data_IF_166212323672
#
_entry.id   IF_166212323672
#
_cell.length_a   1.000
_cell.length_b   1.000
_cell.length_c   1.000
_cell.angle_alpha   90.00
_cell.angle_beta   90.00
_cell.angle_gamma   90.00
#
_symmetry.space_group_name_H-M   'P 1'
#
loop_
_entity.id
_entity.type
_entity.pdbx_description
1 polymer ?
#
# COMPACT_ATOMS: atom_id res chain seq x y z
N UNK A 1 -4.73 -20.03 -4.30
CA UNK A 1 -4.78 -18.89 -3.19
C UNK A 1 -4.83 -17.91 -3.15
N UNK A 2 -5.81 -17.12 -2.68
CA UNK A 2 -5.47 -16.05 -2.95
C UNK A 2 -5.05 -14.48 -2.51
N UNK A 3 -3.31 -15.10 -2.03
CA UNK A 3 -2.56 -14.30 -1.69
C UNK A 3 -1.80 -13.74 -2.89
N UNK A 4 -1.06 -12.80 -2.60
CA UNK A 4 0.06 -11.70 -3.86
C UNK A 4 0.91 -12.63 -3.94
N UNK A 5 1.29 -12.30 -5.18
CA UNK A 5 3.19 -12.34 -5.37
C UNK A 5 3.85 -11.10 -5.45
N UNK A 6 5.00 -11.35 -4.29
CA UNK A 6 6.10 -10.66 -4.21
C UNK A 6 6.91 -9.96 -5.82
N UNK A 7 6.60 -8.66 -5.71
CA UNK A 7 7.19 -8.13 -6.85
C UNK A 7 8.39 -7.92 -6.88
N UNK A 8 8.90 -7.88 -5.77
CA UNK A 8 10.70 -7.53 -5.96
C UNK A 8 11.15 -7.14 -4.25
N UNK A 9 12.31 -6.96 -3.43
CA UNK A 9 13.08 -6.55 -2.98
C UNK A 9 12.41 -5.50 -2.14
N UNK A 10 12.17 -5.98 -0.49
CA UNK A 10 12.11 -4.58 0.26
C UNK A 10 12.14 -3.36 0.21
N UNK A 11 11.35 -2.30 -0.05
CA UNK A 11 12.17 -0.64 0.35
C UNK A 11 11.83 -0.30 1.86
N UNK A 12 13.37 0.76 1.99
CA UNK A 12 13.28 1.18 3.56
C UNK A 12 11.86 2.16 3.36
N UNK A 13 10.62 1.94 4.25
CA UNK A 13 9.58 3.01 4.32
C UNK A 13 9.41 3.39 5.64
N UNK A 14 9.32 4.39 6.29
CA UNK A 14 8.92 5.42 7.19
C UNK A 14 7.30 5.01 7.93
N UNK A 15 6.68 4.64 6.48
CA UNK A 15 5.16 3.86 7.16
C UNK A 15 5.82 2.62 7.83
N UNK A 16 6.81 1.83 7.46
CA UNK A 16 6.70 0.42 8.13
C UNK A 16 7.62 0.56 9.95
N UNK A 17 7.12 0.17 10.53
CA UNK A 17 7.62 -0.01 11.89
C UNK A 17 8.92 -0.71 11.77
N UNK A 18 9.93 -0.29 12.94
CA UNK A 18 11.77 -1.18 12.47
C UNK A 18 10.89 -2.63 13.60
N UNK A 19 10.45 -2.91 14.29
CA UNK A 19 9.77 -3.52 15.49
C UNK A 19 8.45 -4.40 14.86
N UNK A 20 8.36 -5.64 13.99
CA UNK A 20 7.44 -6.62 13.59
C UNK A 20 6.83 -6.71 14.97
N UNK A 21 5.40 -7.26 14.87
CA UNK A 21 4.48 -8.07 15.97
C UNK A 21 3.95 -8.95 14.97
N UNK A 22 4.37 -10.44 15.38
CA UNK A 22 4.17 -11.66 14.28
C UNK A 22 2.43 -11.37 14.77
N UNK A 23 1.40 -10.96 15.57
CA UNK A 23 0.15 -11.47 15.98
C UNK A 23 -0.32 -9.93 15.11
N UNK A 24 0.08 -8.95 14.54
CA UNK A 24 -0.56 -8.12 13.70
C UNK A 24 0.53 -7.15 12.60
N UNK A 25 0.59 -8.10 11.60
CA UNK A 25 1.17 -7.53 10.42
C UNK A 25 0.84 -6.61 9.62
N UNK A 26 1.49 -5.62 9.66
CA UNK A 26 0.84 -4.44 8.81
C UNK A 26 1.26 -4.45 7.80
N UNK A 27 -0.06 -4.12 6.95
CA UNK A 27 -0.13 -4.02 5.30
C UNK A 27 -0.83 -2.56 4.67
N UNK A 28 -0.32 -2.08 3.62
CA UNK A 28 -0.47 -0.99 2.67
C UNK A 28 -0.88 -1.24 1.45
N UNK A 29 -2.29 -0.32 1.36
CA UNK A 29 -2.63 -0.47 0.09
C UNK A 29 -1.57 0.16 -1.07
N UNK A 30 -1.01 0.10 -2.43
CA UNK A 30 -0.66 0.78 -3.47
C UNK A 30 -1.98 2.37 -3.58
N UNK A 31 -0.64 2.98 -3.85
CA UNK A 31 -1.85 4.52 -3.65
C UNK A 31 -2.81 4.77 -5.20
N UNK A 32 -1.75 4.08 -6.05
CA UNK A 32 -2.26 4.00 -7.82
C UNK A 32 -2.35 2.63 -8.46
N UNK A 33 -2.89 1.94 -7.73
CA UNK A 33 -2.77 0.67 -7.85
C UNK A 33 -3.84 -0.56 -6.80
N UNK A 34 -4.56 -0.59 -6.92
CA UNK A 34 -5.59 -1.37 -6.16
C UNK A 34 -5.14 -2.86 -6.11
N UNK A 35 -4.36 -3.59 -6.82
CA UNK A 35 -4.34 -4.96 -7.50
C UNK A 35 -3.01 -5.06 -6.59
N UNK A 36 -1.98 -3.73 -6.09
CA UNK A 36 -0.46 -4.10 -5.56
C UNK A 36 -1.10 -3.80 -3.89
N UNK A 37 -0.31 -3.97 -2.92
CA UNK A 37 -0.18 -3.85 -1.65
C UNK A 37 1.51 -4.27 -0.75
N UNK A 38 1.74 -3.47 0.15
CA UNK A 38 2.66 -3.55 1.09
C UNK A 38 2.36 -4.47 2.16
N UNK A 39 3.64 -5.27 2.34
CA UNK A 39 3.61 -6.12 3.43
C UNK A 39 4.80 -5.44 4.14
N UNK A 40 4.74 -4.95 5.59
CA UNK A 40 5.75 -4.38 6.16
C UNK A 40 6.84 -5.31 7.31
N UNK A 41 7.95 -5.75 6.91
CA UNK A 41 9.08 -6.27 8.02
C UNK A 41 10.29 -5.38 8.24
N UNK A 42 10.29 -5.57 9.20
CA UNK A 42 11.63 -4.53 9.84
C UNK A 42 12.30 -3.27 9.30
N UNK A 43 10.90 -2.23 9.10
CA UNK A 43 10.80 -1.06 8.24
C UNK A 43 11.24 -0.91 6.94
N UNK A 44 10.79 -2.19 5.97
CA UNK A 44 11.10 -2.32 4.90
C UNK A 44 9.54 -2.74 4.47
N UNK A 45 8.86 -1.85 3.33
CA UNK A 45 8.02 -2.06 2.68
C UNK A 45 8.26 -3.13 1.13
N UNK A 46 7.38 -4.79 1.48
CA UNK A 46 7.70 -5.39 0.85
C UNK A 46 6.26 -5.38 -0.54
N UNK A 47 6.94 -5.60 -1.81
CA UNK A 47 5.52 -5.24 -2.83
C UNK A 47 4.56 -6.27 -3.19
N UNK A 48 3.70 -6.67 -3.25
CA UNK A 48 2.88 -7.85 -3.42
C UNK A 48 1.93 -7.37 -4.27
N UNK A 49 1.67 -8.30 -5.42
CA UNK A 49 0.89 -8.25 -6.71
C UNK A 49 -0.66 -9.25 -6.37
N UNK A 50 -1.78 -8.81 -6.59
CA UNK A 50 -2.79 -9.77 -6.60
C UNK A 50 -2.80 -9.99 -7.56
N UNK A 51 -2.85 -11.64 -7.61
CA UNK A 51 -3.44 -12.07 -8.87
C UNK A 51 -4.78 -11.76 -9.26
N UNK A 52 -5.30 -12.01 -10.68
CA UNK A 52 -6.59 -11.97 -11.50
C UNK A 52 -7.04 -10.75 -11.12
N UNK A 53 -7.06 -9.37 -11.69
CA UNK A 53 -7.70 -8.37 -11.22
C UNK A 53 -8.27 -7.99 -10.28
N UNK A 54 -7.61 -8.85 -9.15
CA UNK A 54 -8.40 -8.95 -7.34
C UNK A 54 -7.58 -7.58 -6.76
N UNK A 55 -8.51 -6.99 -5.85
CA UNK A 55 -7.48 -5.95 -4.97
C UNK A 55 -7.51 -6.15 -4.02
N UNK A 56 -6.53 -5.76 -3.30
CA UNK A 56 -6.08 -6.24 -1.88
C UNK A 56 -7.19 -5.29 -0.67
N UNK A 57 -7.89 -5.99 0.01
CA UNK A 57 -8.71 -5.80 0.89
C UNK A 57 -8.02 -5.47 1.87
N UNK A 58 -7.76 -4.19 2.66
CA UNK A 58 -6.89 -3.83 4.27
C UNK A 58 -8.18 -4.85 5.26
N UNK A 59 -9.41 -4.58 5.15
CA UNK A 59 -10.29 -5.38 6.21
C UNK A 59 -9.93 -6.57 6.68
N UNK A 60 -9.98 -7.58 5.14
CA UNK A 60 -9.45 -8.82 5.39
C UNK A 60 -7.91 -9.93 5.42
N UNK A 61 -7.29 -8.66 4.66
CA UNK A 61 -5.75 -8.64 4.28
C UNK A 61 -5.76 -10.12 3.44
N UNK A 62 -6.61 -10.36 2.21
CA UNK A 62 -6.58 -10.87 0.89
C UNK A 62 -6.82 -9.99 0.13
N UNK A 63 -6.59 -10.72 -1.29
CA UNK A 63 -7.13 -10.10 -2.35
C UNK A 63 -8.52 -10.84 -2.76
N UNK A 64 -9.40 -9.43 -3.16
CA UNK A 64 -10.50 -9.95 -2.99
C UNK A 64 -11.40 -9.35 -4.52
N UNK A 65 -12.36 -9.08 -4.85
CA UNK A 65 -13.21 -8.59 -5.79
C UNK A 65 -13.16 -7.36 -5.46
N UNK A 66 -12.98 -6.23 -6.98
CA UNK A 66 -13.46 -4.70 -6.92
C UNK A 66 -14.59 -4.11 -6.00
N UNK A 67 -15.71 -5.24 -6.51
CA UNK A 67 -16.95 -4.80 -5.49
C UNK A 67 -16.75 -4.26 -4.23
N UNK A 68 -15.90 -5.27 -3.52
CA UNK A 68 -16.17 -5.58 -1.37
C UNK A 68 -14.20 -4.43 -1.32
N UNK A 69 -13.66 -4.41 -2.13
CA UNK A 69 -12.86 -3.43 -2.11
C UNK A 69 -13.29 -1.64 -2.22
N UNK A 70 -13.22 -0.94 -0.94
CA UNK A 70 -13.13 0.55 -1.24
C UNK A 70 -12.03 0.58 -1.77
N UNK A 71 -10.89 1.09 -2.98
CA UNK A 71 -10.22 1.36 -3.08
C UNK A 71 -10.33 3.04 -4.16
N UNK A 72 -11.12 3.47 -4.07
CA UNK A 72 -11.65 4.67 -5.42
C UNK A 72 -10.81 5.83 -4.56
N UNK A 73 -10.52 5.66 -3.23
CA UNK A 73 -10.47 6.95 -2.43
C UNK A 73 -8.73 7.42 -2.34
N UNK A 74 -8.13 6.46 -2.42
CA UNK A 74 -6.99 6.09 -2.80
C UNK A 74 -5.89 6.50 -4.19
N UNK A 75 -6.81 5.96 -4.73
CA UNK A 75 -6.48 6.42 -6.43
C UNK A 75 -6.55 8.20 -6.77
N UNK A 76 -7.95 8.35 -6.08
CA UNK A 76 -8.03 9.91 -6.25
C UNK A 76 -7.33 10.57 -5.85
N UNK A 77 -6.57 10.22 -4.29
CA UNK A 77 -5.68 11.39 -3.77
C UNK A 77 -4.22 10.84 -5.02
N UNK A 78 -4.19 9.69 -5.22
CA UNK A 78 -2.88 9.62 -6.21
C UNK A 78 -2.93 10.23 -7.31
N UNK A 79 -4.09 10.02 -7.88
CA UNK A 79 -3.68 11.28 -9.42
C UNK A 79 -3.98 12.85 -9.10
N UNK A 80 -4.87 13.03 -7.94
CA UNK A 80 -4.15 14.83 -7.57
C UNK A 80 -2.61 14.54 -7.24
N UNK A 81 -1.87 14.14 -6.41
CA UNK A 81 -0.81 14.32 -5.99
C UNK A 81 0.08 14.48 -7.42
N UNK A 82 -0.10 13.37 -8.59
CA UNK A 82 0.43 13.22 -9.45
C UNK A 82 0.38 14.54 -10.38
N UNK A 83 -0.69 15.45 -10.37
CA UNK A 83 -0.70 16.53 -11.24
C UNK A 83 -0.28 17.40 -10.07
N UNK A 84 -0.15 17.32 -8.76
CA UNK A 84 0.94 18.74 -8.11
C UNK A 84 2.40 18.82 -8.24
N UNK A 85 3.17 17.30 -8.28
CA UNK A 85 4.07 17.36 -8.69
C UNK A 85 4.74 16.43 -9.58
N UNK A 86 4.28 17.20 -10.96
CA UNK A 86 4.75 16.64 -12.17
C UNK A 86 6.33 16.33 -12.26
N UNK A 87 7.31 16.99 -11.87
CA UNK A 87 8.60 16.51 -11.64
C UNK A 87 9.37 15.80 -11.04
N UNK A 88 8.71 15.40 -9.96
CA UNK A 88 9.46 14.32 -9.11
C UNK A 88 9.59 13.09 -9.02
N UNK A 89 10.82 12.39 -9.46
CA UNK A 89 11.45 11.18 -9.31
C UNK A 89 10.57 10.63 -8.33
N UNK A 90 10.03 9.36 -9.06
CA UNK A 90 9.75 8.61 -7.45
C UNK A 90 10.31 8.27 -6.80
N UNK A 91 10.35 8.74 -5.81
CA UNK A 91 10.65 8.81 -4.24
C UNK A 91 9.49 8.50 -3.24
N UNK A 92 9.60 7.02 -3.27
CA UNK A 92 8.37 6.64 -2.49
C UNK A 92 8.07 7.24 -1.23
N UNK A 93 9.71 7.67 -0.39
CA UNK A 93 9.65 8.33 0.96
C UNK A 93 8.76 9.39 1.33
N UNK A 94 8.84 10.29 -0.01
CA UNK A 94 7.90 11.74 -0.04
C UNK A 94 6.84 11.28 0.67
N UNK A 95 5.84 10.36 -0.36
CA UNK A 95 4.77 9.90 -0.37
C UNK A 95 4.09 9.47 0.12
N UNK A 96 5.15 8.49 1.06
CA UNK A 96 5.02 7.53 2.04
C UNK A 96 5.01 8.51 3.47
N UNK A 97 5.43 9.63 3.31
CA UNK A 97 4.59 10.63 4.58
C UNK A 97 3.44 11.14 5.01
N UNK A 98 2.90 11.15 3.53
CA UNK A 98 2.03 12.35 2.95
C UNK A 98 0.64 11.20 3.38
N UNK A 99 1.12 9.84 2.31
CA UNK A 99 -0.10 9.06 2.37
C UNK A 99 -0.20 8.35 3.74
N UNK A 100 0.32 8.25 4.72
CA UNK A 100 0.99 8.07 6.23
C UNK A 100 -0.66 8.93 6.78
N UNK A 101 -0.27 10.15 7.10
CA UNK A 101 -0.88 10.78 7.21
C UNK A 101 -2.95 10.99 7.05
N UNK A 102 -3.29 10.65 6.05
CA UNK A 102 -4.07 10.14 5.38
C UNK A 102 -5.09 8.69 5.75
N UNK A 103 -4.02 7.90 6.00
CA UNK A 103 -4.69 6.23 6.62
C UNK A 103 -4.44 6.43 8.21
N UNK A 104 -3.17 7.58 8.70
CA UNK A 104 -3.25 7.57 10.36
C UNK A 104 -4.26 8.27 11.06
N UNK A 105 -5.51 8.86 10.66
CA UNK A 105 -6.56 9.50 10.65
C UNK A 105 -7.75 8.68 11.03
N UNK A 106 -7.31 7.21 10.99
CA UNK A 106 -8.61 6.69 11.73
C UNK A 106 -7.85 5.67 13.17
N UNK A 107 -7.81 6.94 14.23
CA UNK A 107 -8.02 6.85 15.40
C UNK A 107 -8.89 7.47 15.96
#
# INVERSE_FOLDING_TARGET
MNHGRLLGVGKPSPLCPTIDDDKDPVFYRHPGNCSVYFLCSHGFAYEFQCPARLHFNLKEKICDYESTVNCTEAIKFYERYRRLRPTGQFEWGDFAREYACFFCKEE
#
